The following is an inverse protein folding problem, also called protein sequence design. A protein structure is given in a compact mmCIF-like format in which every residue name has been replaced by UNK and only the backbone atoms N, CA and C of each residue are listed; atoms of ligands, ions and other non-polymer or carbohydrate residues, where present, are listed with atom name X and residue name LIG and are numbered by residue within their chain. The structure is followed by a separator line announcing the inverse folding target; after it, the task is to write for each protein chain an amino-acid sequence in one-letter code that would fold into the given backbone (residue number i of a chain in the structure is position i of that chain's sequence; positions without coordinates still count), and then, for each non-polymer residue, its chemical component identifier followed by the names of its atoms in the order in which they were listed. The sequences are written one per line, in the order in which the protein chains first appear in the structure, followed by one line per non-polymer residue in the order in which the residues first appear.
data_IF_038467188221
#
_entry.id   IF_038467188221
#
_cell.length_a   1.000
_cell.length_b   1.000
_cell.length_c   1.000
_cell.angle_alpha   90.00
_cell.angle_beta   90.00
_cell.angle_gamma   90.00
#
_symmetry.space_group_name_H-M   'P 1'
#
loop_
_entity.id
_entity.type
_entity.pdbx_description
1 polymer ?
#
# COMPACT_ATOMS: atom_id res chain seq x y z
N UNK A 1 -19.56 -12.28 -12.61
CA UNK A 1 -18.42 -11.30 -12.99
C UNK A 1 -17.63 -10.93 -12.33
N UNK A 2 -16.21 -11.76 -11.65
CA UNK A 2 -15.83 -11.26 -10.83
C UNK A 2 -15.27 -10.08 -11.23
N UNK A 3 -15.61 -8.76 -10.13
CA UNK A 3 -15.13 -7.73 -10.41
C UNK A 3 -13.48 -7.42 -10.48
N UNK A 4 -12.91 -7.31 -11.29
CA UNK A 4 -11.11 -7.07 -11.01
C UNK A 4 -10.83 -6.20 -9.97
N UNK A 5 -10.26 -6.87 -8.99
CA UNK A 5 -9.69 -5.59 -8.15
C UNK A 5 -8.79 -4.27 -8.77
N UNK A 6 -8.92 -3.41 -8.50
CA UNK A 6 -8.40 -2.20 -9.64
C UNK A 6 -6.89 -2.07 -8.30
N UNK A 7 -5.75 -1.59 -9.13
CA UNK A 7 -4.75 -0.95 -7.76
C UNK A 7 -5.08 -0.21 -6.40
N UNK A 8 -6.02 0.26 -6.54
CA UNK A 8 -6.59 0.91 -5.28
C UNK A 8 -7.18 -0.32 -4.36
N UNK A 9 -8.11 -0.89 -4.60
CA UNK A 9 -8.57 -1.95 -3.98
C UNK A 9 -7.66 -3.00 -3.41
N UNK A 10 -6.73 -3.49 -4.29
CA UNK A 10 -5.86 -4.24 -3.67
C UNK A 10 -4.75 -3.69 -2.55
N UNK A 11 -3.99 -2.50 -3.09
CA UNK A 11 -3.10 -2.03 -1.83
C UNK A 11 -4.09 -1.50 -0.39
N UNK A 12 -5.34 -1.30 -0.81
CA UNK A 12 -6.18 -1.26 0.55
C UNK A 12 -6.35 -2.36 1.16
N UNK A 13 -6.38 -3.80 0.05
CA UNK A 13 -7.15 -4.75 0.62
C UNK A 13 -5.55 -5.30 2.21
N UNK A 14 -4.12 -5.25 0.72
CA UNK A 14 -3.14 -5.76 1.88
C UNK A 14 -2.66 -5.07 2.86
N UNK A 15 -2.91 -3.55 2.92
CA UNK A 15 -2.84 -2.83 3.73
C UNK A 15 -3.80 -3.14 5.10
N UNK A 16 -4.71 -3.27 5.17
CA UNK A 16 -5.61 -3.94 5.68
C UNK A 16 -5.39 -5.37 6.22
N UNK A 17 -5.36 -5.65 5.78
CA UNK A 17 -4.23 -7.46 5.74
C UNK A 17 -2.78 -6.88 6.73
N UNK A 18 -2.06 -6.02 6.15
CA UNK A 18 -0.52 -6.09 7.42
C UNK A 18 -1.25 -5.33 8.83
N UNK A 19 -1.76 -4.34 8.78
CA UNK A 19 -2.69 -3.42 9.75
C UNK A 19 -3.48 -4.41 10.48
N UNK A 20 -4.03 -5.06 10.48
CA UNK A 20 -4.50 -6.41 11.05
C UNK A 20 -3.23 -7.38 11.82
N UNK A 21 -2.34 -7.88 11.07
CA UNK A 21 -1.06 -8.31 11.51
C UNK A 21 -0.43 -7.86 12.51
N UNK A 22 0.34 -6.47 12.12
CA UNK A 22 1.16 -6.05 13.07
C UNK A 22 1.14 -5.16 13.55
N UNK A 23 -0.47 -4.02 13.66
CA UNK A 23 -0.84 -3.41 14.45
C UNK A 23 -1.17 -3.16 15.96
N UNK A 24 -1.00 -2.40 16.54
CA UNK A 24 -1.70 -3.08 17.63
C UNK A 24 -3.34 -2.03 17.74
N UNK A 25 -3.07 -1.12 16.81
CA UNK A 25 -4.85 -0.65 16.55
C UNK A 25 -5.48 -1.49 15.18
N UNK A 26 -6.67 -1.71 15.47
CA UNK A 26 -7.64 -1.89 14.15
C UNK A 26 -7.87 -0.97 12.90
N UNK A 27 -7.61 -1.79 11.73
CA UNK A 27 -7.65 -1.13 10.76
C UNK A 27 -8.98 -0.30 10.35
N UNK A 28 -8.83 1.18 10.32
CA UNK A 28 -10.11 1.98 10.27
C UNK A 28 -11.09 1.81 9.17
N UNK A 29 -12.25 1.67 9.21
CA UNK A 29 -13.31 1.62 8.46
C UNK A 29 -13.86 2.53 7.37
N UNK A 30 -12.77 4.14 7.89
CA UNK A 30 -13.14 4.90 7.04
C UNK A 30 -11.95 5.68 6.27
N UNK A 31 -11.10 4.75 5.88
CA UNK A 31 -9.68 4.59 4.88
C UNK A 31 -10.15 5.53 3.77
N UNK A 32 -9.35 6.69 3.51
CA UNK A 32 -9.44 7.06 2.26
C UNK A 32 -7.60 7.52 1.51
N UNK A 33 -7.88 8.26 0.29
CA UNK A 33 -6.67 8.00 -0.29
C UNK A 33 -5.59 9.52 0.85
N UNK A 34 -6.55 10.45 1.20
CA UNK A 34 -5.82 11.38 2.23
C UNK A 34 -5.26 11.27 3.39
N UNK A 35 -5.73 9.36 4.34
CA UNK A 35 -5.35 8.83 5.11
C UNK A 35 -3.86 8.55 5.26
N UNK A 36 -3.22 9.49 6.62
CA UNK A 36 -2.07 9.19 6.58
C UNK A 36 -1.25 7.56 6.97
N UNK A 37 -0.02 7.58 6.20
CA UNK A 37 0.20 5.72 6.92
C UNK A 37 0.77 5.71 8.34
N UNK A 38 1.18 7.04 8.62
CA UNK A 38 1.63 6.94 10.23
C UNK A 38 0.53 6.59 11.50
N UNK A 39 -0.61 6.68 10.71
CA UNK A 39 -1.60 6.44 11.25
C UNK A 39 -2.31 5.16 11.90
N UNK A 40 -1.36 4.30 10.79
CA UNK A 40 -1.32 2.64 10.91
C UNK A 40 -0.19 2.29 11.64
N UNK A 41 0.30 2.74 12.50
CA UNK A 41 1.54 2.65 13.10
C UNK A 41 2.47 1.31 12.93
N UNK A 42 2.38 1.30 11.70
CA UNK A 42 3.46 0.08 10.95
C UNK A 42 4.86 0.42 11.16
N UNK A 43 5.27 -0.42 11.31
CA UNK A 43 6.97 -0.53 11.97
C UNK A 43 8.24 -0.54 10.42
N UNK A 44 9.28 -0.25 10.39
CA UNK A 44 9.85 -0.82 9.30
C UNK A 44 9.83 -2.31 9.20
N UNK A 45 9.62 -3.22 9.69
CA UNK A 45 9.25 -4.79 9.33
C UNK A 45 7.74 -4.58 8.31
N UNK A 46 6.85 -4.29 9.31
CA UNK A 46 5.58 -4.16 8.84
C UNK A 46 5.42 -3.38 7.06
N UNK A 47 5.98 -2.58 7.14
CA UNK A 47 6.26 -1.76 5.78
C UNK A 47 6.90 -2.58 4.70
N UNK A 48 7.64 -3.31 5.07
CA UNK A 48 8.30 -4.18 4.03
C UNK A 48 7.27 -5.28 3.79
N UNK A 49 6.85 -5.54 4.79
CA UNK A 49 5.87 -7.44 5.02
C UNK A 49 4.66 -6.38 3.56
N UNK A 50 4.11 -5.34 4.29
CA UNK A 50 3.35 -4.52 2.93
C UNK A 50 4.26 -4.58 1.55
N UNK A 51 5.38 -4.19 1.33
CA UNK A 51 5.61 -3.92 -0.40
C UNK A 51 5.84 -5.40 -0.42
N UNK A 52 6.22 -6.42 0.24
CA UNK A 52 6.62 -7.69 -0.68
C UNK A 52 4.75 -8.20 -0.88
N UNK A 53 4.26 -8.59 -0.45
CA UNK A 53 2.86 -8.57 -0.30
C UNK A 53 2.38 -8.03 -1.93
N UNK A 54 2.38 -6.51 -2.02
CA UNK A 54 2.13 -5.70 -3.15
C UNK A 54 2.57 -6.27 -4.11
N UNK A 55 4.49 -6.36 -4.24
CA UNK A 55 4.56 -7.17 -5.23
C UNK A 55 4.08 -8.50 -5.57
N UNK A 56 3.68 -9.31 -4.84
CA UNK A 56 3.18 -10.72 -5.05
C UNK A 56 1.85 -10.20 -6.02
N UNK A 57 0.89 -9.74 -5.57
CA UNK A 57 -0.23 -9.09 -6.01
C UNK A 57 -0.04 -8.03 -7.38
N UNK A 58 0.87 -7.20 -7.53
CA UNK A 58 0.75 -6.45 -8.32
C UNK A 58 2.07 -6.20 -9.99
N UNK A 59 3.09 -7.16 -9.27
CA UNK A 59 4.56 -8.51 -9.80
C UNK A 59 5.04 -7.06 -9.71
N UNK A 60 5.27 -6.23 -8.84
CA UNK A 60 6.53 -4.83 -9.17
C UNK A 60 6.24 -3.97 -7.56
N UNK A 61 7.85 -4.09 -7.25
CA UNK A 61 7.74 -2.43 -6.42
C UNK A 61 8.19 -1.18 -6.73
N UNK A 62 7.53 -0.36 -6.55
CA UNK A 62 8.14 1.24 -7.44
C UNK A 62 8.97 1.31 -7.63
N UNK A 63 9.68 1.83 -8.46
CA UNK A 63 11.37 1.99 -8.57
C UNK A 63 11.52 3.14 -7.73
N UNK A 64 10.87 3.91 -7.38
CA UNK A 64 11.04 5.06 -6.42
C UNK A 64 11.33 5.24 -5.23
N UNK A 65 10.74 3.64 -4.68
CA UNK A 65 10.57 3.25 -3.15
C UNK A 65 11.49 3.08 -3.17
N UNK A 66 12.09 1.61 -4.30
CA UNK A 66 13.36 1.30 -4.19
C UNK A 66 14.51 1.90 -3.77
N UNK A 67 14.41 3.19 -4.68
CA UNK A 67 15.64 4.09 -4.79
C UNK A 67 15.97 5.01 -3.50
N UNK A 68 14.68 5.07 -2.77
CA UNK A 68 14.52 5.42 -1.61
C UNK A 68 14.51 7.35 -2.25
N UNK A 69 13.34 7.74 -3.24
CA UNK A 69 13.47 8.62 -4.18
C UNK A 69 11.95 9.40 -3.38
N UNK A 70 10.84 8.44 -3.07
CA UNK A 70 9.97 8.87 -2.31
C UNK A 70 8.94 7.83 -1.20
N UNK A 71 8.77 8.34 -0.13
CA UNK A 71 8.43 7.91 1.24
C UNK A 71 7.30 8.22 0.96
N UNK A 72 5.64 7.14 0.93
CA UNK A 72 4.65 7.36 0.69
C UNK A 72 4.31 8.24 2.38
N UNK A 73 3.26 9.32 2.04
CA UNK A 73 3.13 9.61 3.48
C UNK A 73 1.48 9.13 3.65
N UNK A 74 0.68 9.18 2.66
CA UNK A 74 -0.98 8.90 2.44
C UNK A 74 -1.04 7.71 2.42
N UNK A 75 -1.91 7.31 1.79
CA UNK A 75 -2.65 5.79 1.31
C UNK A 75 -2.83 6.51 -0.38
N UNK A 76 -2.87 7.56 -0.59
CA UNK A 76 -3.27 8.00 -1.85
C UNK A 76 -1.93 7.92 -2.31
N UNK A 77 -0.68 8.57 -2.03
CA UNK A 77 0.69 8.35 -2.01
C UNK A 77 1.09 6.99 -2.99
N UNK A 78 0.86 6.01 -1.82
CA UNK A 78 0.81 4.27 -1.99
C UNK A 78 0.33 3.89 -3.45
N UNK A 79 -0.84 4.60 -3.55
CA UNK A 79 -1.90 3.64 -4.72
C UNK A 79 -1.02 4.34 -5.79
N UNK A 80 -1.10 5.77 -5.85
CA UNK A 80 -0.33 6.64 -7.14
C UNK A 80 1.10 5.96 -7.23
N UNK A 81 2.01 5.58 -6.78
CA UNK A 81 2.99 5.00 -6.80
C UNK A 81 3.01 3.82 -7.83
N UNK A 82 2.15 2.94 -7.67
CA UNK A 82 2.11 1.54 -8.50
C UNK A 82 0.97 2.02 -9.38
N UNK A 83 0.05 3.10 -9.57
CA UNK A 83 -1.26 3.74 -10.60
C UNK A 83 0.38 4.19 -11.75
N UNK A 84 1.15 5.07 -11.44
CA UNK A 84 1.62 5.73 -12.29
C UNK A 84 3.10 5.01 -12.89
N UNK A 85 3.86 4.15 -12.52
CA UNK A 85 3.95 3.00 -12.50
C UNK A 85 3.87 1.91 -14.24
N UNK A 86 2.47 1.96 -13.38
CA UNK A 86 1.90 0.88 -15.00
C UNK A 86 1.10 1.22 -15.59
N UNK A 87 1.15 3.12 -15.78
CA UNK A 87 1.24 3.50 -16.93
C UNK A 87 2.35 3.77 -17.69
N UNK A 88 3.36 3.35 -17.47
CA UNK A 88 4.82 3.37 -17.95
C UNK A 88 5.34 1.77 -18.83
N UNK A 89 4.68 1.46 -18.50
CA UNK A 89 5.14 -0.56 -18.87
C UNK A 89 4.06 -1.12 -20.01
#
# INVERSE_FOLDING_TARGET
RNPQMNTHDIVLQHLAEVVTEFSPLPFPNDVTDETRLDEFWLDSIAFVTLLSSLEEALGFIPQAVIRGEFQPQTVGDLVGLYTAQQETD
#
